data_IF_853693711711
#
_entry.id   IF_853693711711
#
_cell.length_a   1.000
_cell.length_b   1.000
_cell.length_c   1.000
_cell.angle_alpha   90.00
_cell.angle_beta   90.00
_cell.angle_gamma   90.00
#
_symmetry.space_group_name_H-M   'P 1'
#
loop_
_entity.id
_entity.type
_entity.pdbx_description
1 polymer ?
#
# COMPACT_ATOMS: atom_id res chain seq x y z
N UNK A 1 28.06 -23.75 -14.21
CA UNK A 1 28.21 -24.57 -12.83
C UNK A 1 28.93 -22.94 -12.02
N UNK A 2 28.49 -22.36 -11.44
CA UNK A 2 28.48 -21.45 -10.54
C UNK A 2 28.88 -21.87 -9.29
N UNK A 3 29.91 -22.69 -9.33
CA UNK A 3 30.57 -23.20 -7.66
C UNK A 3 31.91 -22.70 -7.36
N UNK A 4 31.38 -21.91 -6.27
CA UNK A 4 33.22 -21.73 -4.97
C UNK A 4 34.35 -23.11 -5.24
N UNK A 5 34.37 -23.31 -6.30
CA UNK A 5 35.34 -24.78 -6.36
C UNK A 5 36.15 -24.49 -6.49
N UNK A 6 37.56 -24.93 -6.10
CA UNK A 6 38.90 -24.98 -6.26
C UNK A 6 39.02 -26.01 -7.55
N UNK A 7 38.15 -27.16 -7.66
CA UNK A 7 38.15 -28.08 -9.10
C UNK A 7 37.95 -27.10 -10.25
N UNK A 8 38.43 -27.00 -11.70
CA UNK A 8 38.28 -26.30 -13.00
C UNK A 8 37.78 -27.40 -13.86
N UNK A 9 36.81 -27.74 -14.53
CA UNK A 9 36.41 -28.53 -15.32
C UNK A 9 36.87 -27.87 -16.51
N UNK A 10 37.63 -28.93 -17.54
CA UNK A 10 38.09 -28.72 -18.64
C UNK A 10 37.61 -30.03 -19.80
N UNK A 11 36.14 -29.55 -20.27
CA UNK A 11 35.59 -30.17 -21.18
C UNK A 11 36.16 -30.53 -22.51
N UNK A 12 36.74 -31.57 -23.09
CA UNK A 12 37.28 -31.56 -24.06
C UNK A 12 36.82 -32.68 -25.29
N UNK A 13 36.98 -33.01 -26.67
CA UNK A 13 36.55 -33.60 -27.63
C UNK A 13 37.68 -33.61 -28.53
N UNK A 14 37.91 -35.06 -28.65
CA UNK A 14 38.57 -35.85 -29.50
C UNK A 14 37.86 -36.46 -30.72
N UNK A 15 38.01 -36.35 -31.42
CA UNK A 15 37.89 -36.36 -33.52
C UNK A 15 38.75 -37.71 -33.49
N UNK A 16 38.17 -39.07 -33.39
CA UNK A 16 38.89 -40.40 -33.71
C UNK A 16 37.74 -40.86 -34.75
N UNK A 17 38.82 -41.27 -35.95
CA UNK A 17 38.77 -41.83 -37.44
C UNK A 17 38.80 -43.79 -36.66
N UNK A 18 38.02 -44.23 -37.88
CA UNK A 18 37.95 -45.85 -37.56
C UNK A 18 39.14 -46.27 -38.11
N UNK A 19 39.94 -46.94 -36.70
CA UNK A 19 40.91 -47.66 -36.79
C UNK A 19 42.56 -46.61 -36.38
N UNK A 20 42.19 -45.40 -36.07
CA UNK A 20 42.80 -44.60 -35.38
C UNK A 20 43.20 -45.23 -33.60
N UNK A 21 44.52 -45.31 -33.26
CA UNK A 21 44.81 -45.34 -31.72
C UNK A 21 44.09 -43.80 -31.00
N UNK A 22 43.42 -44.60 -29.74
CA UNK A 22 42.86 -42.92 -29.15
C UNK A 22 44.42 -42.67 -28.48
N UNK A 23 45.10 -43.12 -27.76
CA UNK A 23 46.53 -42.45 -27.40
C UNK A 23 47.26 -42.06 -28.33
N UNK A 24 47.20 -41.47 -29.65
CA UNK A 24 47.55 -40.56 -30.94
C UNK A 24 47.78 -39.61 -30.58
N UNK A 25 49.18 -38.91 -30.28
CA UNK A 25 49.17 -37.60 -29.78
C UNK A 25 49.09 -36.41 -30.86
N UNK A 26 48.85 -37.00 -32.21
CA UNK A 26 48.54 -36.21 -33.11
C UNK A 26 47.38 -35.78 -33.42
N UNK A 27 46.31 -36.89 -32.68
CA UNK A 27 44.99 -36.23 -32.48
C UNK A 27 44.26 -35.39 -32.24
N UNK A 28 43.61 -34.20 -33.13
CA UNK A 28 43.23 -33.30 -32.96
C UNK A 28 41.99 -33.45 -31.95
N UNK A 29 42.33 -32.06 -30.42
CA UNK A 29 41.90 -32.29 -29.57
C UNK A 29 41.14 -30.75 -29.68
N UNK A 30 39.75 -30.49 -29.18
CA UNK A 30 38.95 -29.16 -29.29
C UNK A 30 37.99 -29.02 -27.82
N UNK A 31 38.64 -27.80 -27.36
CA UNK A 31 38.00 -27.39 -25.97
C UNK A 31 36.47 -27.42 -26.33
N UNK A 32 36.04 -28.34 -25.48
CA UNK A 32 34.03 -27.56 -25.03
C UNK A 32 34.28 -26.58 -24.27
N UNK A 33 32.93 -25.65 -24.71
CA UNK A 33 32.59 -24.83 -23.91
C UNK A 33 31.28 -25.25 -23.23
N UNK A 34 31.67 -25.03 -21.34
CA UNK A 34 30.65 -25.28 -20.83
C UNK A 34 29.32 -24.50 -20.70
N UNK A 35 28.06 -24.79 -21.14
CA UNK A 35 26.96 -24.21 -21.21
C UNK A 35 25.81 -23.80 -20.27
N UNK A 36 25.61 -22.93 -19.25
CA UNK A 36 25.15 -23.12 -18.27
C UNK A 36 23.48 -23.22 -18.89
N UNK A 37 22.53 -23.55 -18.38
CA UNK A 37 21.36 -23.39 -18.09
C UNK A 37 20.53 -22.40 -16.98
N UNK A 38 19.72 -21.77 -17.50
CA UNK A 38 18.98 -20.77 -16.42
C UNK A 38 18.46 -21.33 -15.60
N UNK A 39 18.53 -21.09 -14.14
CA UNK A 39 17.75 -21.75 -12.63
C UNK A 39 17.95 -20.70 -11.98
N UNK A 40 17.01 -20.15 -10.82
CA UNK A 40 16.77 -19.05 -10.05
C UNK A 40 18.12 -19.26 -9.35
N UNK A 41 18.67 -19.92 -9.24
CA UNK A 41 20.25 -20.31 -8.33
C UNK A 41 20.98 -19.50 -9.14
N UNK A 42 21.40 -19.50 -10.20
CA UNK A 42 22.70 -19.05 -11.11
C UNK A 42 21.64 -17.50 -11.56
N UNK A 43 20.13 -17.43 -11.65
CA UNK A 43 19.92 -15.75 -11.17
C UNK A 43 19.89 -15.28 -10.26
N UNK A 44 20.08 -15.57 -8.83
CA UNK A 44 20.61 -15.11 -7.66
C UNK A 44 21.82 -14.46 -7.24
N UNK A 45 22.75 -15.33 -8.19
CA UNK A 45 24.25 -15.58 -8.09
C UNK A 45 24.46 -13.72 -8.49
N UNK A 46 23.86 -14.01 -10.14
CA UNK A 46 24.15 -13.33 -10.94
C UNK A 46 23.83 -11.41 -10.89
N UNK A 47 22.83 -11.76 -9.94
CA UNK A 47 22.06 -10.69 -9.83
C UNK A 47 22.94 -9.98 -8.56
N UNK A 48 24.17 -10.55 -7.89
CA UNK A 48 24.62 -10.43 -6.85
C UNK A 48 23.98 -10.41 -5.58
N UNK A 49 22.77 -11.47 -5.70
CA UNK A 49 22.34 -12.41 -4.30
C UNK A 49 22.86 -13.48 -4.30
N UNK A 50 24.22 -13.26 -3.17
CA UNK A 50 25.03 -14.36 -2.94
C UNK A 50 24.04 -15.63 -1.76
N UNK A 51 22.65 -15.07 -1.11
CA UNK A 51 22.06 -16.21 -0.78
C UNK A 51 21.55 -17.22 -1.10
N UNK A 52 21.88 -18.84 -0.84
CA UNK A 52 21.25 -20.21 -0.62
C UNK A 52 19.82 -20.01 -0.78
N UNK A 53 19.60 -18.94 0.27
CA UNK A 53 18.20 -18.93 0.93
C UNK A 53 17.37 -19.09 0.24
N UNK A 54 16.18 -20.02 0.55
CA UNK A 54 14.74 -19.83 -0.76
C UNK A 54 13.98 -18.76 -0.69
N UNK A 55 13.35 -18.20 -1.45
CA UNK A 55 12.43 -16.99 -1.35
C UNK A 55 11.16 -17.32 -0.73
N UNK A 56 10.87 -16.59 -0.28
CA UNK A 56 9.71 -16.78 1.12
C UNK A 56 8.51 -16.21 -0.03
N UNK A 57 7.43 -17.58 -0.07
CA UNK A 57 6.21 -17.61 -0.80
C UNK A 57 5.67 -16.15 -1.00
N UNK A 58 5.16 -15.63 -2.11
CA UNK A 58 4.68 -14.09 -2.04
C UNK A 58 4.05 -14.28 -3.20
N UNK A 59 2.35 -13.53 -3.20
CA UNK A 59 1.43 -13.11 -4.74
C UNK A 59 1.70 -12.02 -4.43
N UNK A 60 1.55 -11.50 -5.66
CA UNK A 60 1.48 -9.84 -6.36
C UNK A 60 -0.15 -9.86 -6.75
N UNK A 61 -0.47 -8.48 -6.87
CA UNK A 61 -1.69 -8.33 -6.47
C UNK A 61 -1.99 -7.25 -7.78
N UNK A 62 -1.95 -7.42 -8.82
CA UNK A 62 -2.27 -6.08 -10.58
C UNK A 62 -1.09 -6.98 -10.72
N UNK A 63 -1.23 -7.00 -11.85
CA UNK A 63 -0.42 -7.13 -13.20
C UNK A 63 0.30 -5.94 -14.36
N UNK A 64 -0.38 -4.91 -14.04
CA UNK A 64 -0.04 -3.98 -14.33
C UNK A 64 0.95 -3.14 -15.01
N UNK A 65 1.38 -1.74 -15.12
CA UNK A 65 2.86 -1.13 -15.94
C UNK A 65 3.84 -0.94 -14.41
N UNK A 66 3.72 -1.33 -13.18
CA UNK A 66 3.99 -1.26 -11.68
C UNK A 66 4.53 -2.86 -12.08
N UNK A 67 3.36 -3.68 -11.52
CA UNK A 67 3.70 -4.97 -11.15
C UNK A 67 4.31 -6.18 -12.02
N UNK A 68 4.22 -6.08 -13.51
CA UNK A 68 5.02 -6.76 -14.62
C UNK A 68 6.38 -6.24 -14.27
N UNK A 69 6.56 -5.00 -13.94
CA UNK A 69 8.21 -4.90 -13.52
C UNK A 69 8.84 -5.23 -12.31
N UNK A 70 8.09 -5.22 -11.33
CA UNK A 70 8.60 -5.47 -10.14
C UNK A 70 8.52 -7.02 -10.38
N UNK A 71 7.69 -8.02 -11.09
CA UNK A 71 7.59 -9.48 -10.77
C UNK A 71 9.02 -9.73 -11.63
N UNK A 72 9.48 -8.95 -12.57
CA UNK A 72 10.21 -9.08 -13.38
C UNK A 72 11.69 -9.02 -13.02
N UNK A 73 11.81 -7.65 -12.10
CA UNK A 73 13.02 -7.76 -11.35
C UNK A 73 13.36 -8.37 -10.36
N UNK A 74 12.38 -8.84 -9.71
CA UNK A 74 11.95 -10.31 -8.60
C UNK A 74 12.33 -11.24 -9.35
N UNK A 75 12.18 -11.88 -10.72
CA UNK A 75 12.25 -12.94 -11.10
C UNK A 75 13.66 -13.10 -11.58
N UNK A 76 14.43 -11.50 -12.43
CA UNK A 76 15.59 -11.84 -12.44
C UNK A 76 16.58 -11.60 -11.31
N UNK A 77 16.11 -11.31 -10.38
CA UNK A 77 16.78 -12.05 -9.10
C UNK A 77 16.72 -13.42 -8.03
N UNK A 78 15.72 -14.26 -9.23
CA UNK A 78 15.39 -16.04 -8.57
C UNK A 78 14.83 -15.61 -7.79
N UNK A 79 13.64 -14.74 -7.35
CA UNK A 79 12.53 -14.57 -6.20
C UNK A 79 11.52 -13.81 -6.95
N UNK A 80 11.09 -14.39 -8.11
CA UNK A 80 9.52 -14.27 -8.58
C UNK A 80 8.57 -14.34 -7.45
N UNK A 81 7.52 -14.07 -7.94
CA UNK A 81 6.05 -14.47 -6.83
C UNK A 81 5.68 -15.47 -7.35
N UNK A 82 5.59 -16.48 -6.09
CA UNK A 82 4.45 -17.45 -6.44
C UNK A 82 2.84 -17.64 -7.51
N UNK A 83 2.29 -16.07 -6.73
CA UNK A 83 0.95 -15.80 -7.66
C UNK A 83 1.05 -14.90 -8.33
N UNK A 84 0.38 -14.87 -9.47
CA UNK A 84 -0.27 -13.43 -9.66
C UNK A 84 -1.91 -12.63 -10.17
N UNK A 85 -2.13 -12.12 -9.61
CA UNK A 85 -3.51 -11.90 -9.49
C UNK A 85 -3.67 -10.91 -10.65
N UNK A 86 -4.52 -10.98 -11.74
CA UNK A 86 -4.62 -9.30 -12.26
C UNK A 86 -5.98 -9.97 -13.16
N UNK A 87 -7.35 -9.23 -13.14
CA UNK A 87 -8.52 -9.36 -13.66
C UNK A 87 -8.44 -8.59 -15.24
N UNK A 88 -7.75 -7.56 -15.10
CA UNK A 88 -6.98 -7.19 -16.66
C UNK A 88 -6.34 -7.66 -17.68
N UNK A 89 -7.16 -7.31 -18.81
CA UNK A 89 -6.55 -7.90 -19.85
C UNK A 89 -5.22 -6.80 -21.04
N UNK A 90 -4.84 -7.62 -21.51
CA UNK A 90 -3.84 -6.63 -22.20
C UNK A 90 -4.55 -5.67 -23.36
N UNK A 91 -3.94 -4.38 -23.80
CA UNK A 91 -5.16 -3.65 -24.42
C UNK A 91 -3.67 -3.09 -25.07
N UNK A 92 -3.24 -2.49 -25.96
CA UNK A 92 -2.65 -2.34 -26.85
C UNK A 92 -1.76 -0.67 -26.39
N UNK A 93 -2.47 0.05 -25.97
CA UNK A 93 -1.57 1.09 -25.11
C UNK A 93 -0.91 0.57 -23.71
N UNK A 94 -1.06 -0.89 -22.99
CA UNK A 94 -0.21 -1.15 -22.08
C UNK A 94 0.80 -1.40 -22.47
N UNK A 95 1.41 -1.71 -23.84
CA UNK A 95 2.53 -2.14 -24.07
C UNK A 95 3.54 -0.87 -24.11
N UNK A 96 3.14 0.00 -24.33
CA UNK A 96 3.91 1.20 -23.95
C UNK A 96 4.63 1.22 -22.20
N UNK A 97 4.37 0.28 -21.47
CA UNK A 97 4.81 0.47 -19.97
C UNK A 97 4.60 -1.07 -19.34
N UNK A 98 4.12 -2.18 -19.65
CA UNK A 98 4.08 -3.41 -19.23
C UNK A 98 5.81 -3.91 -19.89
N UNK A 99 5.51 -5.40 -19.22
CA UNK A 99 6.81 -5.52 -19.59
C UNK A 99 6.80 -6.67 -20.61
N UNK A 100 5.39 -7.39 -20.88
CA UNK A 100 5.48 -7.97 -22.05
C UNK A 100 5.54 -7.39 -23.35
N UNK A 101 6.21 -8.06 -24.35
CA UNK A 101 6.00 -7.57 -25.89
C UNK A 101 5.46 -8.25 -26.63
N UNK A 102 4.67 -7.59 -27.37
CA UNK A 102 3.62 -8.92 -28.59
C UNK A 102 4.87 -9.51 -29.41
N UNK A 103 4.83 -10.64 -29.56
CA UNK A 103 5.81 -11.16 -30.12
C UNK A 103 5.19 -12.12 -31.61
N UNK A 104 4.02 -11.52 -31.71
CA UNK A 104 3.32 -11.67 -33.33
C UNK A 104 1.99 -10.64 -33.49
N UNK A 105 1.38 -10.78 -34.49
CA UNK A 105 0.02 -9.90 -35.37
C UNK A 105 -1.00 -10.96 -34.70
N UNK A 106 -0.85 -12.31 -33.93
CA UNK A 106 -2.11 -13.27 -33.53
C UNK A 106 -1.99 -12.28 -31.98
N UNK A 107 -0.98 -12.81 -31.18
CA UNK A 107 -1.23 -11.75 -29.70
C UNK A 107 -1.94 -10.50 -29.96
N UNK A 108 -1.40 -9.02 -30.85
CA UNK A 108 -2.41 -8.36 -31.12
C UNK A 108 -3.75 -8.51 -30.75
N UNK A 109 -4.08 -9.73 -31.22
CA UNK A 109 -5.44 -9.54 -32.01
C UNK A 109 -6.53 -10.44 -30.74
N UNK A 110 -5.49 -11.22 -29.71
CA UNK A 110 -6.30 -12.37 -29.20
C UNK A 110 -5.85 -11.13 -27.34
N UNK A 111 -7.11 -11.34 -26.86
CA UNK A 111 -6.90 -10.74 -25.53
C UNK A 111 -6.18 -11.96 -24.04
N UNK A 112 -5.15 -11.39 -24.20
CA UNK A 112 -4.77 -12.51 -22.80
C UNK A 112 -4.44 -11.78 -21.48
N UNK A 113 -4.86 -12.42 -20.48
CA UNK A 113 -4.68 -12.16 -19.20
C UNK A 113 -3.23 -11.20 -19.40
N UNK A 114 -3.34 -10.08 -18.50
CA UNK A 114 -1.66 -9.55 -17.81
C UNK A 114 -1.35 -10.33 -16.56
N UNK A 115 -1.80 -11.76 -16.17
CA UNK A 115 -1.30 -12.54 -15.06
C UNK A 115 -0.88 -13.13 -15.77
N UNK A 116 -1.54 -13.54 -16.53
CA UNK A 116 -0.82 -14.99 -17.66
C UNK A 116 0.73 -14.54 -18.13
N UNK A 117 0.41 -12.98 -19.05
CA UNK A 117 1.43 -12.94 -19.64
C UNK A 117 2.88 -13.17 -18.49
N UNK A 118 2.61 -11.96 -17.15
CA UNK A 118 3.79 -12.13 -16.25
C UNK A 118 4.17 -13.52 -16.04
N UNK A 119 3.48 -14.20 -15.83
CA UNK A 119 3.89 -15.60 -15.19
C UNK A 119 4.44 -16.55 -16.40
N UNK A 120 4.23 -16.19 -17.81
CA UNK A 120 4.85 -16.75 -19.02
C UNK A 120 6.20 -15.87 -18.92
N UNK A 121 6.13 -15.13 -18.61
CA UNK A 121 7.94 -14.10 -18.07
C UNK A 121 8.59 -14.55 -17.41
N UNK A 122 7.87 -15.47 -15.97
CA UNK A 122 8.69 -15.72 -14.95
C UNK A 122 8.88 -17.13 -15.18
N UNK A 123 8.34 -18.04 -15.92
CA UNK A 123 8.80 -19.13 -16.71
C UNK A 123 9.64 -19.64 -17.34
N UNK A 124 9.99 -18.51 -18.41
CA UNK A 124 11.25 -18.23 -19.21
C UNK A 124 12.59 -17.97 -18.32
N UNK A 125 12.52 -17.25 -17.29
CA UNK A 125 13.39 -17.63 -16.12
C UNK A 125 13.63 -18.52 -15.20
N UNK A 126 13.24 -19.68 -15.72
CA UNK A 126 13.34 -21.04 -14.58
C UNK A 126 12.57 -20.73 -13.65
N UNK A 127 11.47 -20.37 -13.37
CA UNK A 127 10.89 -20.06 -12.12
C UNK A 127 9.08 -20.70 -12.24
N UNK A 128 8.89 -20.34 -10.94
CA UNK A 128 7.05 -21.29 -11.07
C UNK A 128 6.49 -20.35 -10.53
N UNK A 129 5.54 -20.21 -11.13
CA UNK A 129 4.33 -18.78 -10.81
C UNK A 129 3.15 -19.24 -11.39
N UNK A 130 1.83 -19.28 -10.23
CA UNK A 130 0.75 -19.05 -10.95
C UNK A 130 0.00 -18.07 -10.98
N UNK A 131 -0.75 -18.11 -12.25
CA UNK A 131 -1.64 -16.81 -12.34
C UNK A 131 -2.85 -17.24 -12.60
N UNK A 132 -3.64 -15.98 -11.62
CA UNK A 132 -5.54 -15.78 -11.55
C UNK A 132 -5.68 -14.62 -12.33
N UNK A 133 -6.43 -14.65 -13.06
CA UNK A 133 -7.13 -13.67 -13.99
C UNK A 133 -8.82 -13.66 -13.66
N UNK A 134 -8.86 -12.87 -12.46
CA UNK A 134 -10.16 -12.53 -11.24
C UNK A 134 -9.43 -11.29 -10.99
N UNK A 135 -10.92 -10.91 -10.47
CA UNK A 135 -10.99 -9.39 -9.31
C UNK A 135 -10.35 -9.47 -7.98
N UNK A 136 -9.18 -9.22 -7.34
CA UNK A 136 -8.49 -9.16 -6.13
C UNK A 136 -9.33 -8.83 -4.99
N UNK A 137 -10.74 -7.75 -5.19
CA UNK A 137 -11.50 -7.66 -4.15
C UNK A 137 -12.72 -8.93 -3.79
N UNK A 138 -13.09 -9.41 -5.05
CA UNK A 138 -13.77 -10.92 -4.68
C UNK A 138 -13.25 -11.90 -4.69
N UNK A 139 -12.20 -12.00 -4.53
CA UNK A 139 -11.43 -13.20 -3.97
C UNK A 139 -10.80 -12.57 -2.89
N UNK A 140 -10.95 -11.58 -2.03
CA UNK A 140 -10.97 -11.45 -0.91
C UNK A 140 -11.82 -11.64 0.07
N UNK A 141 -13.32 -11.34 -0.42
CA UNK A 141 -14.82 -11.39 0.12
C UNK A 141 -14.75 -12.97 0.23
N UNK A 142 -13.83 -14.11 -0.01
CA UNK A 142 -14.90 -15.39 -0.45
C UNK A 142 -13.21 -15.87 0.79
N UNK A 143 -14.20 -17.48 1.03
CA UNK A 143 -12.96 -17.72 1.65
C UNK A 143 -12.15 -18.88 1.04
N UNK A 144 -12.56 -19.28 -0.18
CA UNK A 144 -12.00 -19.68 -1.62
C UNK A 144 -11.02 -18.88 -2.04
N UNK A 145 -11.51 -17.75 -2.51
CA UNK A 145 -10.97 -16.67 -2.91
C UNK A 145 -9.43 -16.27 -2.15
N UNK A 146 -9.44 -15.96 -0.52
CA UNK A 146 -8.33 -16.12 0.07
C UNK A 146 -7.28 -17.01 -0.29
N UNK A 147 -7.52 -18.57 -0.02
CA UNK A 147 -7.30 -19.54 -0.24
C UNK A 147 -6.14 -19.67 -1.77
N UNK A 148 -6.50 -19.14 -2.42
CA UNK A 148 -6.53 -18.52 -3.93
C UNK A 148 -5.65 -17.92 -3.23
N UNK A 149 -5.37 -16.56 -3.26
CA UNK A 149 -4.72 -15.47 -2.71
C UNK A 149 -3.08 -15.95 -2.07
N UNK A 150 -3.68 -16.75 -0.87
CA UNK A 150 -2.41 -17.37 -0.18
C UNK A 150 -2.48 -18.71 0.14
N UNK A 151 -1.41 -19.27 -0.32
CA UNK A 151 -1.87 -20.62 -0.07
C UNK A 151 -0.65 -20.68 1.33
N UNK A 152 -0.74 -22.30 1.72
CA UNK A 152 0.04 -22.44 2.97
C UNK A 152 1.42 -22.23 2.80
N UNK A 153 2.10 -21.22 3.79
CA UNK A 153 3.60 -20.12 3.45
C UNK A 153 3.73 -19.52 3.26
N UNK A 154 2.87 -18.54 2.47
CA UNK A 154 2.54 -17.38 1.63
C UNK A 154 3.23 -16.43 2.92
N UNK A 155 4.11 -15.47 2.79
CA UNK A 155 4.67 -14.74 4.06
C UNK A 155 4.14 -13.61 3.83
N UNK A 156 3.70 -13.22 2.46
CA UNK A 156 3.03 -11.71 1.91
C UNK A 156 2.00 -12.05 0.80
N UNK A 157 1.58 -10.54 0.86
CA UNK A 157 0.83 -10.45 0.01
C UNK A 157 0.97 -9.00 -0.84
N UNK A 158 1.55 -8.80 -1.79
CA UNK A 158 1.73 -7.46 -2.37
C UNK A 158 1.11 -6.63 -3.42
N UNK A 159 0.67 -5.60 -2.94
CA UNK A 159 -0.24 -4.94 -3.71
C UNK A 159 0.14 -3.72 -4.76
N UNK A 160 0.06 -3.45 -5.98
CA UNK A 160 0.29 -2.95 -6.86
C UNK A 160 -0.75 -2.45 -8.30
N UNK A 161 -2.04 -2.62 -7.33
CA UNK A 161 -2.95 -2.31 -8.47
C UNK A 161 -3.70 -1.13 -8.30
N UNK A 162 -2.97 0.27 -7.65
CA UNK A 162 -3.43 1.14 -7.45
C UNK A 162 -4.92 1.60 -7.06
N UNK A 163 -5.49 0.77 -6.17
CA UNK A 163 -7.03 0.55 -6.05
C UNK A 163 -7.04 0.76 -4.63
N UNK A 164 -7.42 2.04 -4.75
CA UNK A 164 -7.77 2.34 -2.76
C UNK A 164 -8.63 0.83 -2.19
N UNK A 165 -9.70 0.71 -3.06
CA UNK A 165 -10.67 -0.46 -2.98
C UNK A 165 -10.29 -1.76 -2.35
N UNK A 166 -9.16 -1.98 -2.73
CA UNK A 166 -8.15 -3.06 -2.85
C UNK A 166 -7.73 -2.91 -1.72
N UNK A 167 -7.00 -1.69 -1.70
CA UNK A 167 -6.31 -1.77 0.02
C UNK A 167 -7.26 -2.05 1.04
N UNK A 168 -8.36 -1.10 0.79
CA UNK A 168 -9.25 -1.26 2.11
C UNK A 168 -9.57 -2.59 2.30
N UNK A 169 -10.01 -3.21 0.87
CA UNK A 169 -10.37 -4.30 1.32
C UNK A 169 -9.38 -5.25 2.26
N UNK A 170 -7.91 -5.38 1.29
CA UNK A 170 -6.95 -6.39 2.37
C UNK A 170 -6.63 -5.79 3.45
N UNK A 171 -7.29 -4.82 3.92
CA UNK A 171 -6.53 -3.96 5.20
C UNK A 171 -7.82 -4.36 5.90
N UNK A 172 -9.39 -4.47 5.90
CA UNK A 172 -10.53 -5.00 6.74
C UNK A 172 -11.57 -6.01 6.71
N UNK A 173 -10.89 -6.92 5.63
CA UNK A 173 -11.33 -8.04 5.04
C UNK A 173 -11.31 -9.03 6.52
N UNK A 174 -12.33 -9.59 7.11
CA UNK A 174 -12.02 -10.67 8.20
C UNK A 174 -11.20 -12.48 7.15
N UNK A 175 -9.93 -11.67 7.93
CA UNK A 175 -8.91 -13.02 7.13
C UNK A 175 -8.10 -13.11 8.28
N UNK A 176 -8.40 -14.38 9.02
CA UNK A 176 -7.73 -14.68 10.34
C UNK A 176 -6.09 -15.47 9.61
N UNK A 177 -5.56 -14.74 10.09
CA UNK A 177 -4.02 -15.90 10.09
C UNK A 177 -3.63 -15.26 8.43
N UNK A 178 -3.85 -14.04 8.03
CA UNK A 178 -3.43 -13.35 6.44
C UNK A 178 -2.06 -13.28 6.57
N UNK A 179 -1.94 -13.36 5.32
CA UNK A 179 0.01 -13.23 5.26
C UNK A 179 0.22 -11.27 5.32
N UNK A 180 1.25 -10.79 5.44
CA UNK A 180 1.31 -9.57 5.94
C UNK A 180 1.30 -9.12 4.40
N UNK A 181 0.24 -7.74 4.90
CA UNK A 181 0.30 -6.75 3.16
C UNK A 181 1.62 -5.85 3.35
N UNK A 182 1.86 -5.76 1.71
CA UNK A 182 2.73 -4.76 1.62
C UNK A 182 1.88 -4.14 0.18
N UNK A 183 2.27 -3.06 -0.16
CA UNK A 183 1.30 -2.25 -1.09
C UNK A 183 2.79 -1.29 -1.64
N UNK A 184 2.70 -1.10 -3.19
CA UNK A 184 3.48 -0.37 -3.65
C UNK A 184 3.01 0.69 -5.03
N UNK A 185 2.97 1.53 -4.50
CA UNK A 185 2.35 2.88 -5.32
C UNK A 185 2.94 3.69 -5.83
N UNK A 186 2.16 4.46 -7.36
CA UNK A 186 2.62 6.01 -8.09
C UNK A 186 2.11 6.94 -7.51
N UNK A 187 2.95 7.86 -7.49
CA UNK A 187 2.22 9.68 -7.28
C UNK A 187 2.70 10.31 -8.36
N UNK A 188 1.88 11.03 -8.50
CA UNK A 188 2.30 12.76 -8.92
C UNK A 188 2.76 12.58 -10.26
N UNK A 189 2.38 11.48 -11.21
CA UNK A 189 2.66 11.07 -12.60
C UNK A 189 3.84 10.60 -12.87
N UNK A 190 4.00 9.87 -11.47
CA UNK A 190 5.47 8.70 -11.33
C UNK A 190 7.02 9.80 -11.15
N UNK A 191 6.63 11.05 -10.91
CA UNK A 191 7.99 11.26 -9.92
C UNK A 191 7.87 11.11 -8.56
N UNK A 192 6.96 10.55 -8.17
CA UNK A 192 7.00 10.06 -6.74
C UNK A 192 6.83 8.31 -6.40
N UNK A 193 7.01 7.62 -5.34
CA UNK A 193 6.59 6.13 -5.09
C UNK A 193 6.68 6.36 -3.63
N UNK A 194 5.51 5.71 -2.81
CA UNK A 194 6.03 4.59 -1.58
C UNK A 194 5.91 3.29 -2.11
N UNK A 195 6.34 2.67 -1.22
CA UNK A 195 6.26 1.11 -0.54
C UNK A 195 5.92 0.98 0.93
N UNK A 196 5.03 0.38 1.20
CA UNK A 196 4.55 0.08 2.33
C UNK A 196 4.77 -1.03 3.07
N UNK A 197 4.92 -1.62 4.25
CA UNK A 197 4.78 -3.15 4.44
C UNK A 197 4.13 -2.79 5.86
N UNK A 198 3.11 -3.61 6.11
CA UNK A 198 2.21 -3.89 7.76
C UNK A 198 3.34 -4.23 8.58
N UNK A 199 2.83 -3.25 9.95
CA UNK A 199 3.49 -4.23 11.04
C UNK A 199 3.19 -5.53 11.39
N UNK A 200 3.74 -6.55 12.14
CA UNK A 200 3.19 -7.41 13.11
C UNK A 200 1.70 -7.35 13.30
N UNK A 201 0.61 -8.49 12.91
CA UNK A 201 -0.85 -8.53 13.27
C UNK A 201 -1.49 -7.58 12.47
N UNK A 202 -1.13 -6.86 11.13
CA UNK A 202 -1.68 -5.71 10.66
C UNK A 202 -1.47 -4.53 11.50
N UNK A 203 -0.68 -4.29 12.63
CA UNK A 203 -0.36 -3.20 13.15
C UNK A 203 1.05 -2.79 13.56
N UNK A 204 1.17 -1.39 12.49
CA UNK A 204 0.22 -0.94 11.76
C UNK A 204 -0.46 -1.53 10.56
N UNK A 205 -1.50 -1.62 9.99
CA UNK A 205 -2.57 -2.07 8.86
C UNK A 205 -1.80 -1.12 7.33
N UNK A 206 -2.05 -1.94 6.44
CA UNK A 206 -1.77 -1.49 5.19
C UNK A 206 -2.79 -0.27 5.08
N UNK A 207 -3.71 0.23 5.33
CA UNK A 207 -4.50 1.42 5.33
C UNK A 207 -3.64 2.22 6.59
N UNK A 208 -3.29 2.30 7.59
CA UNK A 208 -2.61 3.11 8.43
C UNK A 208 -1.45 3.68 7.94
N UNK A 209 -0.22 2.61 7.57
CA UNK A 209 0.64 3.47 6.58
C UNK A 209 0.44 3.98 5.12
N UNK A 210 -0.59 4.04 4.79
CA UNK A 210 -1.13 4.75 3.35
C UNK A 210 -1.48 5.93 4.03
N UNK A 211 -2.53 6.10 5.20
CA UNK A 211 -2.41 7.63 5.78
C UNK A 211 -1.43 8.15 6.44
N UNK A 212 -0.35 7.59 6.75
CA UNK A 212 0.48 8.48 7.21
C UNK A 212 1.97 8.35 6.38
N UNK A 213 1.82 7.91 5.08
CA UNK A 213 2.40 8.14 3.79
C UNK A 213 2.13 9.70 3.34
N UNK A 214 0.28 9.53 2.96
CA UNK A 214 -0.38 11.04 3.11
C UNK A 214 0.38 12.09 3.96
N UNK A 215 0.32 11.62 5.05
CA UNK A 215 0.84 12.85 6.09
C UNK A 215 1.97 13.34 5.84
N UNK A 216 2.79 12.28 5.60
CA UNK A 216 4.33 12.75 5.35
C UNK A 216 4.66 13.82 4.60
N UNK A 217 4.26 12.79 3.30
CA UNK A 217 3.99 13.74 1.74
C UNK A 217 3.47 15.10 1.61
N UNK A 218 2.26 15.36 2.91
CA UNK A 218 1.80 16.37 2.97
C UNK A 218 2.51 17.62 4.04
N UNK A 219 3.45 17.05 4.45
CA UNK A 219 4.26 18.09 5.46
C UNK A 219 5.24 19.08 4.24
N UNK A 220 6.15 18.51 3.64
CA UNK A 220 7.11 19.40 2.57
C UNK A 220 5.92 19.52 1.61
N UNK A 221 5.80 21.19 1.04
CA UNK A 221 5.25 21.47 0.06
C UNK A 221 5.47 21.32 -1.07
N UNK A 222 6.49 21.10 -1.89
CA UNK A 222 6.58 20.65 -3.02
C UNK A 222 6.81 19.34 -3.10
N UNK A 223 6.92 18.24 -2.47
CA UNK A 223 6.14 16.64 -2.47
C UNK A 223 4.53 17.24 -2.29
N UNK A 224 3.94 17.73 -1.62
CA UNK A 224 2.81 17.95 -1.77
C UNK A 224 2.12 18.30 -2.75
N UNK A 225 2.57 18.82 -3.55
CA UNK A 225 2.31 19.90 -4.70
C UNK A 225 2.71 18.28 -5.70
N UNK A 226 3.65 17.99 -5.82
CA UNK A 226 3.90 16.69 -6.80
C UNK A 226 2.51 15.55 -6.32
N UNK A 227 2.52 15.03 -5.05
CA UNK A 227 1.95 14.04 -4.76
C UNK A 227 0.24 14.19 -5.35
N UNK A 228 -0.07 15.11 -4.51
CA UNK A 228 -1.49 15.44 -4.78
C UNK A 228 -1.67 16.64 -5.66
N UNK A 229 -0.99 17.17 -6.68
CA UNK A 229 -1.20 18.24 -7.30
C UNK A 229 -2.22 17.59 -8.48
N UNK A 230 -3.14 18.38 -9.01
CA UNK A 230 -4.08 18.22 -10.26
C UNK A 230 -3.57 18.07 -11.66
N UNK A 231 -2.52 18.09 -11.87
CA UNK A 231 -1.32 18.26 -13.05
C UNK A 231 -1.29 16.89 -13.99
N UNK A 232 -1.90 15.78 -13.44
CA UNK A 232 -1.79 14.58 -14.41
C UNK A 232 -3.13 14.22 -15.37
N UNK A 233 -2.75 15.22 -16.68
CA UNK A 233 -4.12 14.88 -17.78
C UNK A 233 -4.03 13.56 -17.74
N UNK A 234 -5.37 13.54 -17.51
CA UNK A 234 -6.02 12.01 -17.77
C UNK A 234 -5.94 11.71 -19.33
N UNK A 235 -5.66 10.93 -19.89
CA UNK A 235 -5.94 10.07 -21.06
C UNK A 235 -7.05 9.25 -21.46
N UNK A 236 -8.34 9.66 -21.93
CA UNK A 236 -9.51 9.07 -21.44
C UNK A 236 -8.85 8.07 -22.67
N UNK A 237 -8.36 6.53 -22.63
CA UNK A 237 -8.18 5.51 -23.44
C UNK A 237 -8.99 4.39 -23.06
N UNK A 238 -10.43 4.91 -24.34
CA UNK A 238 -11.51 3.95 -24.61
C UNK A 238 -12.31 3.52 -23.14
N UNK A 239 -13.97 3.36 -23.79
CA UNK A 239 -14.78 3.55 -22.38
C UNK A 239 -14.56 1.80 -22.05
N UNK A 240 -13.25 1.57 -21.56
CA UNK A 240 -13.21 0.07 -20.78
C UNK A 240 -12.55 -0.42 -20.18
N UNK A 241 -11.30 0.46 -20.32
CA UNK A 241 -10.42 0.21 -19.36
C UNK A 241 -10.87 1.32 -18.13
N UNK A 242 -10.70 0.71 -16.82
CA UNK A 242 -11.03 0.92 -15.44
C UNK A 242 -10.50 1.46 -14.80
N UNK A 243 -8.59 2.07 -15.30
CA UNK A 243 -7.67 2.04 -14.63
C UNK A 243 -7.32 3.34 -15.14
N UNK A 244 -7.49 4.69 -15.00
CA UNK A 244 -6.75 5.76 -14.95
C UNK A 244 -5.82 6.03 -15.53
N UNK A 245 -5.08 5.91 -16.41
CA UNK A 245 -3.45 5.56 -17.24
C UNK A 245 -3.10 7.26 -17.31
N UNK A 246 -2.51 7.50 -17.04
CA UNK A 246 -1.76 9.27 -16.91
C UNK A 246 -0.29 8.73 -18.01
N UNK A 247 -0.19 9.56 -19.09
CA UNK A 247 0.83 9.52 -19.91
C UNK A 247 2.16 9.60 -18.85
N UNK A 248 3.29 8.71 -19.15
CA UNK A 248 4.56 8.75 -18.11
C UNK A 248 5.27 8.06 -19.49
N UNK A 249 6.75 8.60 -19.39
CA UNK A 249 7.45 7.54 -19.73
C UNK A 249 8.46 6.07 -19.49
N UNK A 250 8.46 5.34 -19.77
CA UNK A 250 8.58 4.11 -19.58
C UNK A 250 9.55 4.02 -18.82
N UNK A 251 10.93 4.68 -18.81
CA UNK A 251 12.03 5.32 -18.36
C UNK A 251 11.56 5.24 -16.76
N UNK A 252 10.69 6.76 -16.76
CA UNK A 252 10.27 6.79 -14.89
C UNK A 252 9.58 6.18 -14.38
N UNK A 253 8.62 5.56 -14.97
CA UNK A 253 7.88 4.40 -14.21
C UNK A 253 8.95 3.09 -13.78
N UNK A 254 9.77 2.95 -14.88
CA UNK A 254 10.65 1.65 -14.37
C UNK A 254 11.77 1.92 -13.72
N UNK A 255 12.54 3.14 -13.41
CA UNK A 255 13.06 3.51 -12.25
C UNK A 255 12.62 3.52 -11.03
N UNK A 256 11.29 4.05 -10.66
CA UNK A 256 10.64 3.87 -9.80
C UNK A 256 10.31 2.33 -9.36
N UNK A 257 9.98 1.39 -10.59
CA UNK A 257 9.36 0.45 -10.17
C UNK A 257 10.35 -0.42 -9.85
N UNK A 258 11.66 -0.32 -10.28
CA UNK A 258 13.05 -1.35 -10.22
C UNK A 258 13.77 -0.51 -8.92
N UNK A 259 13.37 0.47 -8.18
CA UNK A 259 13.38 0.56 -6.83
C UNK A 259 12.60 0.26 -5.89
N UNK A 260 11.35 0.17 -5.88
CA UNK A 260 10.27 -0.41 -5.06
C UNK A 260 10.65 -1.74 -5.27
N UNK A 261 11.11 -2.68 -6.17
CA UNK A 261 11.26 -4.16 -5.80
C UNK A 261 12.30 -4.56 -5.12
N UNK A 262 13.33 -3.63 -5.24
CA UNK A 262 14.36 -3.54 -4.07
C UNK A 262 14.17 -3.84 -2.60
N UNK A 263 12.98 -3.47 -1.77
CA UNK A 263 12.41 -3.83 -0.40
C UNK A 263 11.63 -4.92 -0.44
N UNK A 264 11.01 -5.44 -1.66
CA UNK A 264 10.17 -6.37 -1.89
C UNK A 264 10.89 -8.13 -1.79
N UNK A 265 11.79 -7.58 -2.85
CA UNK A 265 12.86 -8.89 -2.93
C UNK A 265 13.86 -8.98 -1.81
N UNK A 266 14.18 -7.85 -0.91
CA UNK A 266 14.74 -8.05 0.73
C UNK A 266 13.84 -8.83 1.43
N UNK A 267 13.03 -8.73 1.45
CA UNK A 267 11.54 -8.82 2.60
C UNK A 267 11.37 -10.15 2.55
N UNK A 268 11.46 -10.72 0.42
CA UNK A 268 11.41 -12.21 0.46
C UNK A 268 12.10 -13.02 0.63
N UNK A 269 13.60 -12.45 0.75
CA UNK A 269 14.88 -12.95 1.32
C UNK A 269 15.26 -13.47 3.02
N UNK A 270 15.10 -11.96 3.13
CA UNK A 270 15.64 -11.88 4.63
C UNK A 270 14.60 -11.79 6.20
N UNK A 271 13.07 -11.69 5.08
CA UNK A 271 12.06 -11.31 6.13
C UNK A 271 11.32 -10.33 6.26
N UNK A 272 10.30 -10.06 6.59
CA UNK A 272 9.67 -8.78 7.15
C UNK A 272 9.85 -8.35 8.27
N UNK A 273 9.71 -7.07 8.59
CA UNK A 273 10.35 -5.95 9.38
C UNK A 273 9.60 -6.11 10.66
N UNK A 274 10.17 -6.20 11.33
CA UNK A 274 9.94 -6.31 12.94
C UNK A 274 8.63 -5.11 13.35
N UNK A 275 8.52 -4.19 12.65
CA UNK A 275 7.67 -2.77 12.81
C UNK A 275 7.36 -2.71 11.56
N UNK A 276 6.19 -1.83 11.52
CA UNK A 276 5.39 -0.99 10.04
C UNK A 276 6.64 0.07 9.37
N UNK A 277 6.52 -0.36 8.22
CA UNK A 277 7.57 0.67 7.47
C UNK A 277 6.80 1.15 6.23
N UNK A 278 7.44 2.42 6.13
CA UNK A 278 7.27 3.22 4.76
C UNK A 278 7.96 3.69 4.13
N UNK A 279 8.09 3.48 2.85
CA UNK A 279 9.84 4.31 2.05
C UNK A 279 8.91 4.93 0.96
N UNK A 280 9.48 6.25 1.07
CA UNK A 280 9.20 7.04 0.26
C UNK A 280 9.92 7.95 -0.85
N UNK A 281 10.33 7.24 -1.91
CA UNK A 281 11.00 7.53 -3.63
C UNK A 281 10.69 9.01 -4.27
N UNK A 282 11.56 9.83 -4.22
CA UNK A 282 11.63 11.18 -5.07
C UNK A 282 12.30 11.06 -5.52
N UNK A 283 11.86 11.49 -7.09
CA UNK A 283 12.69 11.61 -8.07
C UNK A 283 12.87 13.24 -8.41
N UNK A 284 14.10 13.27 -9.08
CA UNK A 284 14.18 14.72 -9.20
C UNK A 284 13.99 14.90 -11.08
N UNK A 285 13.94 15.87 -11.55
CA UNK A 285 14.50 16.29 -12.97
C UNK A 285 15.31 15.56 -13.80
N UNK A 286 16.25 15.32 -13.11
CA UNK A 286 17.72 14.88 -13.88
C UNK A 286 17.64 13.04 -14.41
N UNK A 287 16.51 12.86 -13.51
CA UNK A 287 16.56 11.58 -13.20
C UNK A 287 17.36 10.78 -12.00
N UNK A 288 17.44 11.49 -11.27
CA UNK A 288 18.06 11.21 -10.07
C UNK A 288 16.80 10.79 -8.85
N UNK A 289 17.19 9.61 -7.90
CA UNK A 289 16.33 9.01 -6.96
C UNK A 289 16.37 8.97 -5.57
N UNK A 290 15.53 9.41 -4.61
CA UNK A 290 16.20 9.54 -3.31
C UNK A 290 15.19 8.79 -2.59
N UNK A 291 15.46 8.38 -1.55
CA UNK A 291 14.37 7.17 -0.58
C UNK A 291 14.83 7.61 0.87
N UNK A 292 13.26 8.14 1.22
CA UNK A 292 13.29 8.15 3.09
C UNK A 292 12.71 6.50 3.57
N UNK A 293 12.95 6.07 4.50
CA UNK A 293 12.31 5.43 5.44
C UNK A 293 11.67 5.57 6.52
N UNK A 294 10.73 5.34 7.15
CA UNK A 294 9.84 5.43 8.47
C UNK A 294 9.55 4.14 8.54
N UNK A 295 9.91 3.78 10.19
CA UNK A 295 9.86 3.08 11.35
C UNK A 295 8.48 3.08 12.08
N UNK A 296 7.36 2.49 11.80
CA UNK A 296 6.01 2.60 12.66
C UNK A 296 5.63 1.47 13.29
N UNK A 297 5.60 2.44 14.56
CA UNK A 297 5.12 1.25 15.83
C UNK A 297 3.25 1.16 15.88
N UNK A 298 3.28 0.21 16.68
CA UNK A 298 2.34 -0.07 16.21
C UNK A 298 0.99 0.91 17.13
N UNK A 299 0.02 1.52 15.91
CA UNK A 299 -1.13 2.58 16.38
C UNK A 299 -2.23 1.90 17.51
N UNK A 300 -2.22 3.17 18.40
CA UNK A 300 -2.87 3.11 19.31
C UNK A 300 -4.91 2.36 18.80
N UNK A 301 -5.40 1.58 19.39
CA UNK A 301 -6.85 0.87 18.58
C UNK A 301 -7.58 1.59 20.17
N UNK A 302 -8.52 2.31 20.07
CA UNK A 302 -9.41 2.72 20.78
C UNK A 302 -10.70 1.22 20.68
N UNK A 303 -11.07 1.31 22.13
CA UNK A 303 -12.03 -0.06 22.49
C UNK A 303 -12.92 0.54 22.09
N UNK A 304 -13.56 -0.20 21.35
CA UNK A 304 -15.32 -0.48 20.39
C UNK A 304 -16.03 -0.60 21.78
N UNK A 305 -17.33 -0.10 21.83
CA UNK A 305 -18.01 -0.44 23.07
C UNK A 305 -18.94 -0.92 22.14
N UNK A 306 -19.74 -1.03 20.60
CA UNK A 306 -20.41 -2.08 19.83
C UNK A 306 -19.60 -2.80 19.01
N UNK A 307 -20.29 -4.16 18.25
CA UNK A 307 -18.95 -4.26 16.86
C UNK A 307 -19.31 -3.26 15.94
N UNK A 308 -20.35 -2.92 15.63
CA UNK A 308 -21.02 -1.82 14.76
C UNK A 308 -20.47 -0.37 14.88
N UNK A 309 -19.93 -0.01 15.79
CA UNK A 309 -19.50 1.50 15.90
C UNK A 309 -18.09 1.23 14.94
N UNK A 310 -17.74 2.51 14.49
CA UNK A 310 -16.38 3.06 13.79
C UNK A 310 -15.35 2.71 14.76
N UNK A 311 -14.81 1.92 14.28
CA UNK A 311 -13.00 1.60 14.61
C UNK A 311 -12.28 3.04 15.22
N UNK A 312 -11.33 3.02 15.93
CA UNK A 312 -10.60 4.44 15.83
C UNK A 312 -9.13 4.18 16.60
N UNK A 313 -8.07 4.17 15.23
CA UNK A 313 -7.01 4.06 15.57
C UNK A 313 -6.02 5.49 15.34
N UNK A 314 -5.04 5.64 16.31
CA UNK A 314 -4.68 7.07 16.41
C UNK A 314 -2.94 6.49 16.29
N UNK A 315 -1.75 7.38 16.13
CA UNK A 315 -0.92 7.52 15.35
C UNK A 315 -0.10 7.34 16.97
N UNK A 316 1.08 7.24 17.06
CA UNK A 316 1.80 7.34 18.39
C UNK A 316 1.60 8.99 18.44
N UNK A 317 2.80 9.13 17.29
CA UNK A 317 3.02 11.00 17.63
C UNK A 317 1.49 11.97 18.27
N UNK A 318 0.39 11.50 17.12
CA UNK A 318 -0.61 12.19 18.04
C UNK A 318 -1.14 12.02 19.00
N UNK A 319 -0.97 10.86 20.04
CA UNK A 319 -1.68 10.23 21.26
C UNK A 319 -0.18 11.02 22.06
N UNK A 320 1.22 11.15 21.86
CA UNK A 320 1.96 11.64 22.59
C UNK A 320 2.04 13.23 22.07
N UNK A 321 1.32 13.75 20.94
CA UNK A 321 1.36 15.36 21.30
C UNK A 321 0.16 15.84 22.13
N UNK A 322 -1.03 14.74 21.81
CA UNK A 322 -2.46 15.15 22.80
C UNK A 322 -1.64 15.24 24.40
N UNK A 323 -1.01 14.02 25.07
CA UNK A 323 -0.31 14.11 26.31
C UNK A 323 0.56 15.40 26.37
N UNK A 324 1.70 16.09 25.54
CA UNK A 324 2.41 16.86 25.53
C UNK A 324 1.31 18.17 25.95
N UNK A 325 0.25 18.41 25.34
CA UNK A 325 -0.74 19.56 25.19
C UNK A 325 -1.29 19.43 27.23
N UNK A 326 -1.86 18.26 27.17
CA UNK A 326 -2.77 18.55 28.85
C UNK A 326 -1.49 19.03 29.25
N UNK A 327 -0.54 18.20 29.34
CA UNK A 327 0.75 18.58 30.67
C UNK A 327 0.73 20.08 30.40
N UNK A 328 0.75 20.66 29.12
CA UNK A 328 0.90 22.34 29.65
C UNK A 328 0.17 23.05 30.20
N UNK A 329 -1.20 22.86 30.25
CA UNK A 329 -2.28 22.97 31.21
C UNK A 329 -2.85 22.50 31.82
N UNK A 330 -2.36 22.26 33.16
CA UNK A 330 -2.40 21.61 34.53
C UNK A 330 -3.75 21.83 34.75
N UNK A 331 -4.68 20.98 35.40
CA UNK A 331 -6.27 21.33 36.20
C UNK A 331 -7.30 22.06 35.44
N UNK A 332 -7.05 22.27 33.81
CA UNK A 332 -7.77 22.71 32.96
C UNK A 332 -8.38 21.61 31.83
N UNK A 333 -9.46 21.53 31.24
CA UNK A 333 -9.52 21.16 29.73
C UNK A 333 -8.84 21.87 28.73
N UNK A 334 -8.04 21.12 28.04
CA UNK A 334 -7.73 22.11 26.75
C UNK A 334 -8.11 20.45 25.38
N UNK A 335 -7.81 20.71 23.77
CA UNK A 335 -8.44 20.27 23.50
C UNK A 335 -7.57 20.67 21.51
N UNK A 336 -8.07 20.14 20.40
CA UNK A 336 -7.47 20.80 19.60
C UNK A 336 -8.53 19.92 18.23
N UNK A 337 -7.99 19.87 17.17
CA UNK A 337 -8.99 19.37 16.07
C UNK A 337 -7.99 18.36 15.77
N UNK A 338 -8.41 17.10 15.00
CA UNK A 338 -8.43 15.92 14.63
C UNK A 338 -7.82 15.94 13.36
N UNK A 339 -7.01 15.59 12.94
CA UNK A 339 -6.87 15.51 11.37
C UNK A 339 -6.30 13.90 10.92
N UNK A 340 -6.91 13.38 9.57
CA UNK A 340 -6.85 11.83 9.34
C UNK A 340 -7.86 11.47 8.12
N UNK A 341 -8.58 10.31 8.10
CA UNK A 341 -9.17 10.11 7.04
C UNK A 341 -10.39 8.73 8.01
N UNK A 342 -11.18 8.94 7.36
CA UNK A 342 -12.20 7.91 7.55
C UNK A 342 -12.50 7.27 6.77
N UNK A 343 -12.29 5.45 6.69
CA UNK A 343 -12.23 4.34 5.70
C UNK A 343 -13.67 3.87 5.91
N UNK A 344 -14.33 4.32 4.91
CA UNK A 344 -16.00 3.78 4.55
C UNK A 344 -16.37 1.90 4.43
N UNK A 345 -14.68 1.23 4.27
CA UNK A 345 -14.94 0.23 3.88
C UNK A 345 -14.49 -0.70 5.17
N UNK A 346 -13.76 0.01 5.61
CA UNK A 346 -13.12 -0.37 7.42
C UNK A 346 -14.24 0.04 8.31
N UNK A 347 -15.27 1.02 8.36
CA UNK A 347 -15.81 1.89 9.12
C UNK A 347 -14.80 2.09 10.38
N UNK A 348 -13.86 2.89 10.20
CA UNK A 348 -12.53 3.27 10.52
C UNK A 348 -12.01 4.61 10.84
N UNK A 349 -11.74 5.34 11.62
CA UNK A 349 -10.93 6.60 11.89
C UNK A 349 -9.35 5.97 12.12
N UNK A 350 -8.57 6.85 11.24
CA UNK A 350 -7.18 7.00 11.34
C UNK A 350 -7.13 8.65 11.43
N UNK A 351 -6.60 8.56 12.85
CA UNK A 351 -6.12 10.14 13.26
C UNK A 351 -4.56 10.18 12.86
N UNK A 352 -3.91 11.00 12.36
CA UNK A 352 -2.52 10.88 12.11
C UNK A 352 -1.89 12.00 12.05
N UNK A 353 -2.82 13.51 12.15
CA UNK A 353 -1.97 14.51 12.74
C UNK A 353 -3.15 15.37 13.67
N UNK A 354 -2.64 17.29 14.35
CA UNK A 354 -3.91 17.67 14.80
C UNK A 354 -3.67 18.71 14.30
N UNK A 355 -4.71 19.56 14.32
CA UNK A 355 -4.17 21.18 14.47
C UNK A 355 -4.16 21.83 15.90
N UNK A 356 -3.36 22.47 15.98
CA UNK A 356 -3.75 22.72 17.96
C UNK A 356 -4.78 24.06 17.70
N UNK A 357 -5.18 24.47 19.21
CA UNK A 357 -6.47 25.38 19.48
C UNK A 357 -6.19 26.41 18.96
N UNK A 358 -6.82 27.30 18.67
CA UNK A 358 -6.97 28.52 18.12
C UNK A 358 -6.33 29.31 19.09
N UNK A 359 -5.64 30.29 19.27
CA UNK A 359 -5.43 31.44 20.41
C UNK A 359 -6.39 31.90 20.95
N UNK A 360 -7.97 32.11 20.52
CA UNK A 360 -8.93 32.50 21.09
C UNK A 360 -9.87 31.24 21.74
N UNK A 361 -9.05 30.17 21.61
CA UNK A 361 -9.38 29.34 22.50
C UNK A 361 -9.90 29.25 23.97
N UNK A 362 -10.69 28.49 24.84
CA UNK A 362 -10.85 29.10 26.43
C UNK A 362 -10.77 27.83 26.86
N UNK A 363 -10.22 27.70 28.02
CA UNK A 363 -9.91 26.65 28.67
C UNK A 363 -10.07 26.69 30.04
N UNK A 364 -10.78 25.88 31.02
CA UNK A 364 -11.30 25.67 32.42
C UNK A 364 -11.74 24.46 32.90
N UNK A 365 -11.25 24.57 33.89
CA UNK A 365 -11.85 23.49 34.84
C UNK A 365 -13.09 22.14 34.82
N UNK A 366 -14.08 22.91 33.60
CA UNK A 366 -15.54 22.73 33.25
C UNK A 366 -15.67 22.32 32.18
N UNK A 367 -14.88 22.93 31.17
CA UNK A 367 -15.04 23.03 30.05
C UNK A 367 -13.76 23.87 28.81
N UNK A 368 -13.32 23.33 28.05
CA UNK A 368 -12.67 23.30 26.83
C UNK A 368 -14.03 24.45 25.61
N UNK A 369 -13.33 25.37 25.27
CA UNK A 369 -13.91 26.12 24.28
C UNK A 369 -13.29 26.39 23.01
N UNK A 370 -13.44 25.42 21.75
CA UNK A 370 -12.01 25.77 20.84
C UNK A 370 -12.74 26.88 19.90
N UNK A 371 -11.40 27.49 20.25
CA UNK A 371 -11.50 28.83 18.86
C UNK A 371 -12.01 28.65 17.57
N UNK A 372 -11.84 29.78 17.14
CA UNK A 372 -11.98 30.00 15.26
C UNK A 372 -11.09 30.74 14.71
N UNK A 373 -10.17 31.48 15.15
CA UNK A 373 -9.23 31.74 14.66
C UNK A 373 -7.94 31.50 14.08
N UNK A 374 -8.10 31.82 12.78
CA UNK A 374 -7.50 31.20 11.26
C UNK A 374 -8.06 29.66 11.47
N UNK A 375 -8.66 29.13 11.92
CA UNK A 375 -9.22 27.45 11.93
C UNK A 375 -9.92 27.04 10.31
N UNK A 376 -10.57 28.07 9.56
CA UNK A 376 -11.03 28.03 8.71
C UNK A 376 -10.18 27.39 7.82
N UNK A 377 -9.29 28.67 7.75
CA UNK A 377 -8.02 28.58 6.67
C UNK A 377 -7.14 27.17 7.10
N UNK A 378 -6.67 26.82 8.44
CA UNK A 378 -5.95 25.49 8.67
C UNK A 378 -6.98 24.34 8.10
N UNK A 379 -8.19 24.06 8.25
CA UNK A 379 -8.85 23.34 7.75
C UNK A 379 -8.66 23.33 5.96
N UNK A 380 -8.94 24.26 5.95
CA UNK A 380 -8.61 24.42 3.84
C UNK A 380 -7.58 24.08 3.35
N UNK A 381 -6.58 24.73 4.46
CA UNK A 381 -4.98 24.50 4.01
C UNK A 381 -4.68 23.07 3.98
N UNK A 382 -5.15 21.81 4.85
CA UNK A 382 -5.40 20.44 4.88
C UNK A 382 -5.65 19.76 3.82
N UNK A 383 -7.32 19.90 3.41
CA UNK A 383 -7.74 19.64 2.13
C UNK A 383 -6.91 19.71 1.01
N UNK A 384 -6.27 20.98 0.54
CA UNK A 384 -5.56 21.32 -0.57
C UNK A 384 -4.28 20.53 -0.55
N UNK A 385 -3.52 20.45 0.59
CA UNK A 385 -2.48 20.06 0.55
C UNK A 385 -2.38 18.46 0.26
N UNK A 386 -2.78 17.86 0.47
CA UNK A 386 -3.09 16.64 0.38
C UNK A 386 -4.18 15.90 -0.22
N UNK A 387 -4.60 17.12 -1.42
CA UNK A 387 -5.61 16.58 -2.33
C UNK A 387 -7.12 15.99 -1.88
N UNK A 388 -7.17 16.42 -0.65
CA UNK A 388 -8.21 15.51 -0.06
C UNK A 388 -8.03 14.10 0.10
N UNK A 389 -6.91 13.89 0.39
CA UNK A 389 -6.63 12.30 1.20
C UNK A 389 -6.40 12.41 2.38
N UNK A 390 -6.17 13.45 2.74
CA UNK A 390 -6.40 13.94 4.29
C UNK A 390 -7.39 14.85 5.13
N UNK A 391 -8.13 14.89 5.96
CA UNK A 391 -9.12 15.83 6.24
C UNK A 391 -9.02 16.23 7.78
N UNK A 392 -10.30 17.48 8.17
CA UNK A 392 -10.69 17.74 9.63
C UNK A 392 -11.27 16.38 9.96
N UNK A 393 -11.30 15.22 10.49
CA UNK A 393 -12.76 14.34 10.82
C UNK A 393 -12.89 14.11 12.23
N UNK A 394 -12.90 15.48 13.39
CA UNK A 394 -12.90 15.97 14.28
C UNK A 394 -12.54 16.54 15.24
N UNK A 395 -12.48 16.36 16.80
CA UNK A 395 -12.14 17.20 17.79
C UNK A 395 -11.60 16.32 18.86
N UNK A 396 -10.63 16.98 19.70
CA UNK A 396 -10.16 16.10 20.78
C UNK A 396 -10.08 17.22 22.27
N UNK A 397 -10.53 16.72 23.14
CA UNK A 397 -10.58 17.40 24.37
C UNK A 397 -9.71 16.60 25.39
N UNK A 398 -9.58 17.08 26.62
CA UNK A 398 -9.23 16.02 27.93
C UNK A 398 -10.35 16.59 28.79
N UNK A 399 -10.56 15.57 29.72
CA UNK A 399 -11.55 15.39 30.81
C UNK A 399 -10.94 15.26 32.18
N UNK A 400 -10.57 16.03 33.38
CA UNK A 400 -9.71 15.88 34.72
C UNK A 400 -10.09 14.83 35.53
N UNK A 401 -11.12 14.29 34.94
CA UNK A 401 -11.55 12.97 35.59
C UNK A 401 -12.25 12.03 34.51
N UNK A 402 -12.29 10.48 34.79
CA UNK A 402 -12.86 9.50 34.02
C UNK A 402 -14.65 9.76 33.62
N UNK A 403 -14.83 10.25 32.76
CA UNK A 403 -15.81 10.79 33.06
C UNK A 403 -16.00 10.53 31.30
N UNK A 404 -17.06 9.85 31.08
CA UNK A 404 -17.74 9.74 29.13
C UNK A 404 -18.07 11.24 29.15
N UNK A 405 -18.41 11.13 27.39
CA UNK A 405 -19.37 12.43 26.92
C UNK A 405 -20.03 13.26 27.75
N UNK A 406 -20.33 14.55 27.51
CA UNK A 406 -20.94 15.46 28.35
C UNK A 406 -22.48 15.76 27.74
N UNK A 407 -23.41 16.23 28.05
CA UNK A 407 -24.29 16.77 27.04
C UNK A 407 -24.01 18.01 25.76
N UNK A 408 -22.79 18.32 26.64
CA UNK A 408 -22.17 19.62 25.55
C UNK A 408 -21.02 18.77 24.65
N UNK A 409 -20.38 17.97 24.93
CA UNK A 409 -19.97 17.36 23.60
C UNK A 409 -20.80 16.79 22.58
N UNK A 410 -21.98 15.97 23.33
CA UNK A 410 -23.15 15.62 22.35
C UNK A 410 -23.80 16.65 21.28
N UNK A 411 -23.92 18.08 21.96
CA UNK A 411 -24.28 19.07 21.16
C UNK A 411 -23.32 19.30 19.95
N UNK A 412 -22.13 19.74 20.59
CA UNK A 412 -20.75 19.90 19.79
C UNK A 412 -20.21 19.04 18.78
N UNK A 413 -20.59 17.55 18.82
CA UNK A 413 -20.55 16.72 18.19
C UNK A 413 -21.64 16.98 17.02
N UNK A 414 -22.95 16.86 17.26
CA UNK A 414 -24.17 16.99 16.32
C UNK A 414 -23.45 18.38 15.16
N UNK A 415 -23.09 19.30 15.95
CA UNK A 415 -23.03 20.26 14.94
C UNK A 415 -21.52 20.06 13.81
N UNK A 416 -20.59 19.83 14.42
CA UNK A 416 -19.30 18.81 14.04
C UNK A 416 -20.29 17.97 12.57
N UNK A 417 -21.29 16.80 12.77
CA UNK A 417 -21.98 15.97 11.46
C UNK A 417 -22.44 17.05 11.11
N UNK A 418 -22.94 17.89 11.34
CA UNK A 418 -23.88 18.81 9.79
C UNK A 418 -22.83 19.72 9.45
N UNK A 419 -21.47 19.45 9.37
CA UNK A 419 -20.94 20.44 8.87
C UNK A 419 -19.91 19.52 8.18
N UNK A 420 -19.75 18.34 7.92
CA UNK A 420 -18.93 17.41 7.36
C UNK A 420 -19.52 16.27 6.17
N UNK A 421 -18.71 15.64 5.70
CA UNK A 421 -19.21 14.51 4.73
C UNK A 421 -18.51 13.34 5.83
N UNK A 422 -19.90 12.56 6.06
CA UNK A 422 -18.94 11.46 6.95
C UNK A 422 -18.91 12.17 8.65
N UNK A 423 -19.26 10.53 9.68
CA UNK A 423 -19.27 10.73 10.83
C UNK A 423 -17.75 11.64 11.11
N UNK A 424 -18.57 12.56 12.27
CA UNK A 424 -17.25 13.29 13.32
C UNK A 424 -16.96 13.10 14.57
N UNK A 425 -15.49 12.85 14.64
CA UNK A 425 -15.11 11.68 15.87
C UNK A 425 -15.32 13.23 16.83
N UNK A 426 -15.40 12.81 18.18
CA UNK A 426 -15.23 13.51 19.52
C UNK A 426 -14.09 12.54 20.54
N UNK A 427 -12.95 12.95 20.40
CA UNK A 427 -12.42 11.96 20.97
C UNK A 427 -11.67 12.75 22.74
N UNK A 428 -12.00 12.03 23.75
CA UNK A 428 -11.78 12.67 25.04
C UNK A 428 -10.84 11.83 25.97
N UNK A 429 -9.60 12.41 26.22
CA UNK A 429 -8.49 11.65 26.88
C UNK A 429 -8.86 11.86 28.27
N UNK A 430 -8.87 11.03 28.84
CA UNK A 430 -9.41 10.76 31.01
C UNK A 430 -8.55 10.10 31.35
N UNK A 431 -8.07 10.75 32.16
CA UNK A 431 -6.85 9.72 33.39
C UNK A 431 -6.63 8.64 32.94
N UNK A 432 -7.47 7.64 32.58
CA UNK A 432 -8.45 5.82 32.56
C UNK A 432 -8.43 5.48 31.17
N UNK A 433 -8.19 6.37 30.31
CA UNK A 433 -7.40 6.17 28.96
C UNK A 433 -8.68 7.10 27.65
N UNK A 434 -9.47 6.61 26.52
CA UNK A 434 -9.76 7.51 25.66
C UNK A 434 -11.15 6.81 25.59
N UNK A 435 -11.93 7.99 25.92
CA UNK A 435 -13.50 7.84 25.51
C UNK A 435 -13.68 8.59 24.33
N UNK A 436 -14.89 8.52 23.95
CA UNK A 436 -14.71 8.91 22.51
C UNK A 436 -16.67 8.95 22.28
N UNK A 437 -17.41 10.25 21.33
CA UNK A 437 -18.47 10.27 20.77
C UNK A 437 -18.24 10.21 19.50
N UNK A 438 -18.91 9.39 18.51
CA UNK A 438 -19.29 9.57 16.93
C UNK A 438 -20.39 9.95 16.65
N UNK A 439 -21.07 11.41 16.33
CA UNK A 439 -21.60 11.66 15.42
C UNK A 439 -22.00 11.75 13.95
N UNK A 440 -23.11 11.24 13.45
CA UNK A 440 -23.27 11.41 12.58
C UNK A 440 -24.73 12.13 11.74
N UNK A 441 -24.25 13.08 10.41
CA UNK A 441 -25.86 13.27 9.89
C UNK A 441 -26.92 12.11 10.01
N UNK A 442 -28.04 12.37 10.48
CA UNK A 442 -28.98 11.33 10.15
C UNK A 442 -29.74 11.89 9.24
N UNK A 443 -29.77 11.14 8.07
CA UNK A 443 -30.89 11.89 6.88
C UNK A 443 -32.51 10.90 7.28
N UNK A 444 -33.19 12.27 7.79
CA UNK A 444 -34.30 11.63 7.91
C UNK A 444 -34.80 11.20 6.58
N UNK A 445 -34.94 9.73 6.32
CA UNK A 445 -35.76 9.26 5.46
C UNK A 445 -37.29 9.28 6.25
N UNK A 446 -37.42 10.12 6.16
CA UNK A 446 -39.36 9.98 6.55
C UNK A 446 -40.16 9.61 5.20
N UNK A 447 -40.25 8.21 5.45
CA UNK A 447 -41.74 7.46 4.51
C UNK A 447 -42.70 8.01 5.63
N UNK A 448 -43.36 9.42 5.33
CA UNK A 448 -44.47 9.93 5.66
C UNK A 448 -45.43 8.94 4.89
N UNK A 449 -45.80 7.56 5.85
CA UNK A 449 -47.28 6.98 5.12
C UNK A 449 -48.23 7.54 5.78
N UNK A 450 -49.23 8.64 4.93
CA UNK A 450 -50.21 9.03 5.26
C UNK A 450 -51.32 7.73 5.71
N UNK A 451 -51.48 7.18 6.35
CA UNK A 451 -52.84 6.48 6.21
C UNK A 451 -54.24 7.64 6.35
N UNK A 452 -54.69 7.55 5.18
CA UNK A 452 -55.80 7.36 4.29
C UNK A 452 -56.70 6.03 4.51
N UNK A 453 -57.31 6.22 5.57
CA UNK A 453 -58.63 7.04 5.54
C UNK A 453 -59.88 6.51 4.97
N UNK A 454 -60.51 5.03 5.76
CA UNK A 454 -62.00 4.36 5.29
C UNK A 454 -62.96 5.25 4.35
N UNK A 455 -62.94 4.30 3.47
CA UNK A 455 -63.91 5.01 2.77
C UNK A 455 -65.02 3.84 2.90
N UNK A 456 -66.58 3.93 2.67
CA UNK A 456 -67.46 3.08 3.73
C UNK A 456 -67.91 1.96 2.56
#
# INVERSE_FOLDING_TARGET
>A
MGSDSTIEICPYLIEVAPGQDFLDTATPVRLAAHRETINAGLLRRTSGDGSSTATLPWTMLGAGSVGSKIALHAARAGRAPSIVVDRGHMSAHNYARHTAMPIGIAERLFLRAKADLVVDQVAKLDQKAAAVSDDAVSLIGSAEGRAQLAQEGCAMLVDTTASLVTREALAHAPWPDRPRIVEACLLGAGRMAYVACEGPDANPSISDLAAEAYRTLAVDADDAVIAFGAQAEEVIIGQGCSAVTFPMPDSDLSMLAASMARPITGWARDGLPARGEVRIGRTDADGGLAWSVEKEDAWIDVDRSAPDEPGIRIHPRVHAAIEADIALYPGVETGGVLVGRFSQIGNLFQVVDLIAAPPDSTRSAAEFVLGTQGLKAAVLGIARRTGGALQVIGTWHNHLTDSGPSMTDAIAGSILAMRQFGPALLLIRTPGGYAKLIAERVYSQHAIEVGGGEEP
#
